data_IF_019158234519
#
_entry.id   IF_019158234519
#
_cell.length_a   1.000
_cell.length_b   1.000
_cell.length_c   1.000
_cell.angle_alpha   90.00
_cell.angle_beta   90.00
_cell.angle_gamma   90.00
#
_symmetry.space_group_name_H-M   'P 1'
#
loop_
_entity.id
_entity.type
_entity.pdbx_description
1 polymer ?
#
# COMPACT_ATOMS: atom_id res chain seq x y z
N UNK A 1 -14.40 -18.96 0.38
CA UNK A 1 -14.94 -18.74 -0.38
C UNK A 1 -14.53 -17.71 -1.31
N UNK A 2 -13.38 -17.00 -0.43
CA UNK A 2 -12.64 -16.30 -1.54
C UNK A 2 -11.11 -16.70 -1.71
N UNK A 3 -10.96 -17.55 -1.43
CA UNK A 3 -9.87 -18.71 -1.77
C UNK A 3 -9.94 -19.64 -2.51
N UNK A 4 -11.35 -20.14 -2.49
CA UNK A 4 -12.07 -21.11 -3.51
C UNK A 4 -12.17 -20.27 -4.32
N UNK A 5 -12.65 -19.13 -5.04
CA UNK A 5 -12.60 -18.36 -5.93
C UNK A 5 -11.25 -18.32 -6.38
N UNK A 6 -9.95 -18.85 -6.20
CA UNK A 6 -8.99 -18.32 -6.82
C UNK A 6 -8.27 -17.26 -6.53
N UNK A 7 -8.60 -16.18 -5.59
CA UNK A 7 -8.34 -14.46 -5.49
C UNK A 7 -6.86 -14.77 -5.11
N UNK A 8 -5.95 -14.17 -5.71
CA UNK A 8 -4.28 -14.02 -5.55
C UNK A 8 -3.82 -13.38 -4.31
N UNK A 9 -4.67 -12.63 -3.47
CA UNK A 9 -4.46 -11.64 -2.74
C UNK A 9 -5.40 -11.59 -1.70
N UNK A 10 -5.31 -11.63 -0.37
CA UNK A 10 -6.33 -11.39 0.65
C UNK A 10 -5.98 -10.45 1.48
N UNK A 11 -6.59 -9.40 1.39
CA UNK A 11 -6.26 -8.28 2.47
C UNK A 11 -6.90 -8.14 3.34
N UNK A 12 -6.82 -9.27 5.10
CA UNK A 12 -7.82 -9.48 6.01
C UNK A 12 -7.92 -8.45 6.87
N UNK A 13 -7.26 -7.02 7.13
CA UNK A 13 -7.37 -6.36 7.73
C UNK A 13 -7.09 -5.66 8.02
N UNK A 14 -6.90 -4.15 9.07
CA UNK A 14 -5.98 -3.65 9.61
C UNK A 14 -5.68 -3.87 11.42
N UNK A 15 -4.50 -4.66 11.42
CA UNK A 15 -4.22 -5.44 13.14
C UNK A 15 -4.00 -4.24 14.09
N UNK A 16 -3.74 -3.03 13.43
CA UNK A 16 -3.59 -2.14 15.07
C UNK A 16 -4.89 -1.48 15.46
N UNK A 17 -6.13 -1.91 14.32
CA UNK A 17 -7.35 -0.57 14.56
C UNK A 17 -7.67 -0.63 16.31
N UNK A 18 -7.76 -2.42 16.34
CA UNK A 18 -8.16 -3.04 17.53
C UNK A 18 -7.70 -4.36 17.94
N UNK A 19 -7.67 -4.55 19.28
CA UNK A 19 -7.33 -6.54 19.60
C UNK A 19 -8.61 -7.24 18.60
N UNK A 20 -9.36 -6.92 18.39
CA UNK A 20 -10.53 -7.61 17.65
C UNK A 20 -10.47 -8.20 15.89
N UNK A 21 -9.77 -6.65 15.36
CA UNK A 21 -9.01 -6.42 14.13
C UNK A 21 -7.95 -7.46 13.91
N UNK A 22 -6.94 -7.32 15.05
CA UNK A 22 -5.85 -8.10 15.23
C UNK A 22 -5.92 -9.40 15.51
N UNK A 23 -6.64 -10.02 16.13
CA UNK A 23 -7.58 -11.84 16.21
C UNK A 23 -7.92 -12.09 15.01
N UNK A 24 -9.00 -11.18 14.52
CA UNK A 24 -9.26 -11.68 13.00
C UNK A 24 -8.18 -12.18 12.10
N UNK A 25 -7.57 -11.45 11.45
CA UNK A 25 -6.76 -11.27 11.14
C UNK A 25 -5.40 -12.12 10.90
N UNK A 26 -5.50 -12.48 12.52
CA UNK A 26 -4.53 -13.57 13.03
C UNK A 26 -4.99 -15.15 12.71
N UNK A 27 -6.36 -15.43 12.71
CA UNK A 27 -7.09 -16.53 12.17
C UNK A 27 -6.94 -16.51 10.87
N UNK A 28 -7.61 -15.50 10.13
CA UNK A 28 -7.26 -15.94 8.65
C UNK A 28 -6.43 -15.91 8.11
N UNK A 29 -5.25 -15.86 8.91
CA UNK A 29 -3.98 -15.86 8.14
C UNK A 29 -3.10 -17.32 8.52
N UNK A 30 -4.02 -17.92 9.56
CA UNK A 30 -3.78 -19.35 9.70
C UNK A 30 -4.61 -20.72 9.11
N UNK A 31 -5.80 -20.01 8.43
CA UNK A 31 -6.73 -20.99 7.83
C UNK A 31 -6.24 -20.66 6.33
N UNK A 32 -6.09 -19.61 5.69
CA UNK A 32 -5.83 -19.09 4.17
C UNK A 32 -4.61 -19.78 4.05
N UNK A 33 -4.45 -20.78 2.55
CA UNK A 33 -3.11 -21.85 2.02
C UNK A 33 -2.84 -21.54 0.99
N UNK A 34 -3.79 -20.80 -0.12
CA UNK A 34 -3.32 -20.92 -1.39
C UNK A 34 -3.36 -19.48 -1.89
N UNK A 35 -3.75 -18.61 -0.99
CA UNK A 35 -4.03 -17.10 -1.09
C UNK A 35 -2.75 -16.25 -0.48
N UNK A 36 -2.70 -15.15 -0.52
CA UNK A 36 -1.78 -14.30 0.07
C UNK A 36 -2.06 -13.63 0.95
N UNK A 37 -1.68 -13.61 2.14
CA UNK A 37 -2.61 -12.77 3.80
C UNK A 37 -2.41 -11.61 3.33
N UNK A 38 -2.03 -10.22 3.07
CA UNK A 38 -1.95 -9.07 3.39
C UNK A 38 -2.68 -8.24 4.46
N UNK A 39 -2.06 -7.75 5.62
CA UNK A 39 -2.48 -6.86 7.03
C UNK A 39 -2.05 -5.69 6.10
N UNK A 40 -2.70 -4.37 6.59
CA UNK A 40 -2.68 -3.07 6.50
C UNK A 40 -2.02 -2.27 7.81
N UNK A 41 -1.00 -1.50 7.27
CA UNK A 41 -0.15 -0.56 8.35
C UNK A 41 -0.07 0.94 8.20
N UNK A 42 -0.19 1.50 8.88
CA UNK A 42 0.27 2.66 8.23
C UNK A 42 1.69 2.90 8.35
N UNK A 43 2.23 4.07 7.77
CA UNK A 43 4.39 3.97 7.92
C UNK A 43 4.62 4.69 9.19
N UNK A 44 4.06 3.94 10.07
CA UNK A 44 4.99 3.71 11.57
C UNK A 44 4.90 2.25 12.18
N UNK A 45 6.37 1.91 12.88
CA UNK A 45 7.03 0.89 12.86
C UNK A 45 5.89 0.25 13.85
N UNK A 46 5.28 0.60 14.60
CA UNK A 46 4.49 0.09 15.81
C UNK A 46 3.06 -0.57 14.70
N UNK A 47 2.92 0.43 13.46
CA UNK A 47 1.77 -0.83 13.05
C UNK A 47 2.22 -1.33 12.12
N UNK A 48 3.28 -1.73 11.62
CA UNK A 48 4.17 -2.50 11.06
C UNK A 48 4.57 -4.03 11.91
N UNK A 49 4.81 -3.66 13.06
CA UNK A 49 5.06 -4.82 13.93
C UNK A 49 3.89 -5.24 13.92
N UNK A 50 3.00 -4.70 14.34
CA UNK A 50 1.52 -5.24 14.48
C UNK A 50 1.04 -5.84 13.43
N UNK A 51 0.82 -5.67 12.01
CA UNK A 51 0.65 -6.39 11.08
C UNK A 51 1.14 -7.63 10.66
N UNK A 52 2.69 -7.35 11.01
CA UNK A 52 3.41 -8.42 11.08
C UNK A 52 2.87 -9.89 12.00
N UNK A 53 2.92 -9.68 13.12
CA UNK A 53 2.27 -10.24 14.20
C UNK A 53 1.31 -11.05 13.89
N UNK A 54 0.09 -10.34 13.23
CA UNK A 54 -1.14 -11.28 12.88
C UNK A 54 -0.34 -11.82 11.43
N UNK A 55 0.66 -11.69 10.93
CA UNK A 55 0.24 -12.37 9.47
C UNK A 55 1.45 -13.38 9.59
N UNK A 56 2.70 -13.19 10.00
CA UNK A 56 3.79 -13.66 10.17
C UNK A 56 3.27 -15.72 10.55
N UNK A 57 2.52 -15.88 10.54
CA UNK A 57 2.21 -17.23 10.86
C UNK A 57 1.38 -18.23 8.92
N UNK A 58 0.96 -17.11 8.27
CA UNK A 58 0.77 -16.97 6.77
C UNK A 58 1.39 -17.99 6.34
N UNK A 59 1.36 -18.94 5.01
CA UNK A 59 1.82 -19.71 4.38
C UNK A 59 2.68 -18.44 3.38
N UNK A 60 2.12 -17.99 3.14
CA UNK A 60 2.33 -16.61 2.33
C UNK A 60 2.00 -15.06 2.95
N UNK A 61 2.59 -14.47 3.41
CA UNK A 61 2.13 -13.23 4.28
C UNK A 61 2.82 -12.05 3.39
N UNK A 62 2.42 -11.00 3.36
CA UNK A 62 2.64 -9.33 2.94
C UNK A 62 2.31 -8.67 3.61
N UNK A 63 2.62 -7.15 4.04
CA UNK A 63 2.65 -6.28 4.67
C UNK A 63 2.50 -5.16 3.49
N UNK A 64 1.21 -4.71 3.92
CA UNK A 64 0.52 -3.59 2.80
C UNK A 64 0.58 -2.34 4.06
N UNK A 65 2.29 -1.46 3.24
CA UNK A 65 2.09 -0.08 4.08
C UNK A 65 1.46 1.16 3.24
N UNK A 66 1.63 2.17 3.82
CA UNK A 66 0.86 3.40 3.31
C UNK A 66 1.38 4.99 3.94
N UNK A 67 1.29 5.91 3.18
CA UNK A 67 1.39 7.28 3.35
C UNK A 67 0.85 7.82 2.67
N UNK A 68 0.12 9.06 3.10
CA UNK A 68 -0.35 10.50 1.85
C UNK A 68 0.76 11.12 0.98
N UNK A 69 0.26 11.17 -0.19
CA UNK A 69 1.21 11.96 -1.17
C UNK A 69 0.71 13.06 -1.62
N UNK A 70 -0.26 13.21 -1.53
CA UNK A 70 -0.82 14.53 -1.92
C UNK A 70 -0.95 15.58 -0.94
N UNK A 71 -0.75 16.84 -1.56
CA UNK A 71 -0.88 18.19 -1.18
C UNK A 71 -1.79 18.71 0.60
N UNK A 72 -2.95 18.24 -0.20
CA UNK A 72 -3.62 18.58 1.00
C UNK A 72 -3.86 16.83 2.06
N UNK A 73 -3.22 16.24 1.82
CA UNK A 73 -3.31 15.33 3.20
C UNK A 73 -1.98 15.46 3.82
N UNK A 74 -0.79 15.54 2.92
CA UNK A 74 0.23 16.46 3.97
C UNK A 74 0.42 17.52 4.88
N UNK A 75 -0.60 18.21 4.03
CA UNK A 75 -0.62 19.60 5.38
C UNK A 75 -1.69 19.42 6.35
N UNK A 76 -2.90 18.99 5.83
CA UNK A 76 -4.01 19.03 6.85
C UNK A 76 -4.15 17.32 8.03
N UNK A 77 -3.78 16.42 7.19
CA UNK A 77 -3.58 15.13 7.87
C UNK A 77 -2.62 14.53 8.62
N UNK A 78 -1.58 14.87 7.62
CA UNK A 78 -0.16 14.19 8.31
C UNK A 78 0.47 14.85 9.20
N UNK A 79 0.33 16.63 8.49
CA UNK A 79 1.01 17.78 9.10
C UNK A 79 2.32 17.23 9.10
N UNK A 80 3.01 17.12 7.63
CA UNK A 80 4.20 16.47 7.45
C UNK A 80 4.45 17.57 5.96
N UNK A 81 5.97 18.12 5.80
CA UNK A 81 6.59 18.51 4.75
C UNK A 81 6.95 16.98 3.51
N UNK A 82 6.92 17.38 2.36
CA UNK A 82 7.54 16.55 1.65
C UNK A 82 9.15 15.70 1.85
N UNK A 83 10.06 16.41 2.74
CA UNK A 83 10.59 15.66 2.54
C UNK A 83 10.75 14.80 4.44
N UNK A 84 9.41 14.85 4.84
CA UNK A 84 9.21 14.12 6.06
C UNK A 84 8.70 13.06 6.17
N UNK A 85 7.37 13.31 5.00
CA UNK A 85 7.10 12.10 4.53
C UNK A 85 8.25 11.39 3.52
N UNK A 86 9.23 11.42 3.19
CA UNK A 86 10.21 10.29 2.20
C UNK A 86 10.86 9.75 3.09
N UNK A 87 11.22 10.92 4.20
CA UNK A 87 11.83 9.91 5.69
C UNK A 87 11.11 9.02 6.11
N UNK A 88 9.68 9.05 5.92
CA UNK A 88 8.97 7.77 6.66
C UNK A 88 8.14 6.93 5.59
N UNK A 89 8.85 6.84 4.63
CA UNK A 89 8.45 5.93 3.45
C UNK A 89 9.67 5.30 3.63
N UNK A 90 10.67 5.67 3.73
CA UNK A 90 12.18 5.42 3.59
C UNK A 90 12.07 4.10 5.16
N UNK A 91 11.84 4.83 6.18
CA UNK A 91 11.80 3.83 7.23
C UNK A 91 10.44 3.00 7.70
N UNK A 92 9.82 3.08 7.12
CA UNK A 92 8.37 2.08 7.11
C UNK A 92 8.55 1.34 6.06
N UNK A 93 8.80 1.40 4.86
CA UNK A 93 9.25 0.26 3.83
C UNK A 93 10.49 -0.61 4.10
N UNK A 94 11.80 0.08 4.94
CA UNK A 94 12.77 -0.78 5.33
C UNK A 94 12.73 -1.64 5.93
N UNK A 95 11.78 -1.18 7.33
CA UNK A 95 11.77 -2.29 8.58
C UNK A 95 10.64 -2.79 7.75
N UNK A 96 9.44 -2.90 7.41
CA UNK A 96 8.98 -3.97 7.23
C UNK A 96 9.51 -4.83 5.96
N UNK A 97 10.39 -4.35 5.19
CA UNK A 97 11.18 -5.35 4.28
C UNK A 97 12.18 -6.25 5.20
N UNK A 98 12.88 -5.98 6.48
CA UNK A 98 13.23 -6.77 7.34
C UNK A 98 12.50 -7.59 8.17
N UNK A 99 11.16 -7.70 7.78
CA UNK A 99 10.35 -8.67 8.56
C UNK A 99 9.57 -9.69 7.35
N UNK A 100 9.64 -8.98 6.10
CA UNK A 100 8.78 -9.41 5.18
C UNK A 100 9.30 -9.73 3.67
N UNK A 101 9.35 -9.98 3.12
CA UNK A 101 9.92 -10.11 1.25
C UNK A 101 8.77 -9.28 0.26
N UNK A 102 7.76 -9.66 0.91
CA UNK A 102 6.63 -9.71 0.32
C UNK A 102 5.87 -8.22 0.27
N UNK A 103 6.13 -6.74 -0.20
CA UNK A 103 6.01 -5.58 0.21
C UNK A 103 5.06 -5.05 -0.68
N UNK A 104 4.02 -4.75 0.34
CA UNK A 104 2.94 -3.83 -1.12
C UNK A 104 3.19 -2.17 -0.65
N UNK A 105 3.35 -0.83 -1.15
CA UNK A 105 3.38 0.11 -0.67
C UNK A 105 2.58 1.00 -1.68
N UNK A 106 1.66 2.21 -0.79
CA UNK A 106 0.62 2.66 -1.39
C UNK A 106 0.95 4.03 -1.42
N UNK A 107 0.49 4.94 -2.48
CA UNK A 107 0.69 6.77 -2.07
C UNK A 107 -0.78 6.96 -1.94
N UNK A 108 -1.37 6.79 -0.71
CA UNK A 108 -2.12 7.23 -0.34
C UNK A 108 -2.72 8.78 -0.76
N UNK A 109 -3.96 8.66 -1.50
CA UNK A 109 -4.63 9.97 -2.67
C UNK A 109 -3.18 10.18 -3.40
N UNK A 110 -3.20 9.33 -4.21
CA UNK A 110 -1.97 8.65 -5.33
C UNK A 110 -3.22 10.11 -6.53
N UNK A 111 -4.33 10.10 -6.89
CA UNK A 111 -4.68 10.46 -8.16
C UNK A 111 -5.08 11.92 -7.97
N UNK A 112 -5.34 12.46 -6.28
CA UNK A 112 -4.48 14.12 -5.98
C UNK A 112 -2.88 14.34 -6.24
N UNK A 113 -2.12 13.71 -6.12
CA UNK A 113 -0.77 13.67 -5.45
C UNK A 113 -0.04 14.79 -6.66
N UNK A 114 0.59 15.47 -6.29
CA UNK A 114 1.51 15.85 -7.24
C UNK A 114 3.03 14.82 -7.71
N UNK A 115 3.01 15.11 -9.58
CA UNK A 115 3.47 13.61 -10.01
C UNK A 115 5.06 13.72 -9.86
N UNK A 116 5.31 14.94 -9.92
CA UNK A 116 6.73 14.80 -10.10
C UNK A 116 7.30 14.03 -8.15
N UNK A 117 6.54 14.58 -7.02
CA UNK A 117 6.77 14.20 -6.03
C UNK A 117 6.40 12.31 -5.84
N UNK A 118 5.33 12.26 -6.36
CA UNK A 118 5.23 10.77 -6.76
C UNK A 118 5.80 9.75 -7.57
N UNK A 119 6.38 10.67 -8.14
CA UNK A 119 7.31 9.48 -8.83
C UNK A 119 8.85 9.41 -7.77
N UNK A 120 9.37 10.22 -7.12
CA UNK A 120 10.14 10.11 -6.41
C UNK A 120 9.99 9.34 -5.30
N UNK A 121 8.54 9.27 -4.23
CA UNK A 121 8.09 8.92 -3.88
C UNK A 121 7.87 7.21 -3.86
N UNK A 122 7.52 6.90 -5.44
CA UNK A 122 7.70 5.57 -5.70
C UNK A 122 8.66 4.67 -5.81
N UNK A 123 9.90 5.64 -6.58
CA UNK A 123 11.21 5.25 -6.46
C UNK A 123 11.82 4.81 -5.66
N UNK A 124 11.96 5.98 -4.38
CA UNK A 124 12.55 5.25 -3.39
C UNK A 124 11.61 3.90 -2.13
N UNK A 125 10.16 3.75 -2.96
CA UNK A 125 9.38 2.53 -2.17
C UNK A 125 10.10 1.69 -2.78
N UNK A 126 10.11 1.24 -3.91
CA UNK A 126 10.97 0.15 -4.22
C UNK A 126 12.22 0.13 -3.92
N UNK A 127 13.46 1.09 -4.32
CA UNK A 127 14.90 1.11 -3.49
C UNK A 127 14.72 0.41 -2.21
N UNK A 128 13.57 0.64 -1.13
CA UNK A 128 13.91 0.69 0.04
C UNK A 128 13.35 -0.93 0.53
N UNK A 129 12.57 -1.33 -1.12
CA UNK A 129 12.00 -3.38 -1.19
C UNK A 129 10.76 -3.01 -1.31
N UNK A 130 10.02 -2.22 -1.79
CA UNK A 130 8.46 -2.45 -1.68
C UNK A 130 8.77 -3.36 -3.59
N UNK A 131 7.73 -4.52 -3.12
CA UNK A 131 7.23 -5.31 -4.68
C UNK A 131 6.17 -5.30 -5.10
N UNK A 132 5.56 -4.34 -4.83
CA UNK A 132 4.13 -3.80 -5.34
C UNK A 132 4.15 -2.16 -4.62
N UNK A 133 4.23 -1.57 -6.13
CA UNK A 133 3.33 0.00 -5.92
C UNK A 133 2.13 0.44 -5.98
N UNK A 134 0.82 0.33 -5.17
CA UNK A 134 -0.39 0.53 -5.78
C UNK A 134 -0.60 2.03 -5.81
N UNK A 135 -1.56 2.10 -6.85
CA UNK A 135 -1.73 4.14 -6.53
C UNK A 135 -3.40 4.07 -6.71
N UNK A 136 -3.95 4.64 -5.32
CA UNK A 136 -5.34 4.86 -5.07
C UNK A 136 -6.03 5.61 -5.67
N UNK A 137 -7.30 5.33 -6.00
CA UNK A 137 -7.86 6.96 -6.34
C UNK A 137 -8.63 6.88 -5.04
N UNK A 138 -8.37 7.45 -4.28
CA UNK A 138 -8.52 7.62 -2.82
C UNK A 138 -10.00 8.04 -2.62
N UNK A 139 -10.17 9.21 -3.38
CA UNK A 139 -11.63 10.05 -3.16
C UNK A 139 -12.84 9.31 -4.19
N UNK A 140 -12.03 8.24 -5.35
CA UNK A 140 -13.00 8.36 -6.24
C UNK A 140 -13.56 8.73 -6.99
N UNK A 141 -12.80 9.88 -7.76
CA UNK A 141 -13.00 11.11 -8.32
C UNK A 141 -12.68 11.02 -10.12
N UNK A 142 -11.63 10.38 -10.02
CA UNK A 142 -10.18 10.64 -10.61
C UNK A 142 -11.06 10.06 -12.44
N UNK A 143 -11.19 10.72 -13.35
CA UNK A 143 -11.96 10.09 -14.81
C UNK A 143 -10.88 8.99 -15.01
N UNK A 144 -11.57 7.81 -15.94
CA UNK A 144 -10.51 7.14 -16.44
C UNK A 144 -9.37 6.93 -17.37
N UNK A 145 -9.45 8.15 -17.84
CA UNK A 145 -8.50 8.59 -18.68
C UNK A 145 -7.13 9.40 -17.84
N UNK A 146 -8.01 10.15 -17.14
CA UNK A 146 -7.29 10.75 -16.18
C UNK A 146 -6.22 9.53 -15.31
N UNK A 147 -6.95 8.71 -14.46
CA UNK A 147 -6.23 8.01 -14.02
C UNK A 147 -4.81 6.87 -14.47
N UNK A 148 -5.66 6.58 -15.87
CA UNK A 148 -4.76 5.76 -16.70
C UNK A 148 -3.61 6.71 -17.19
N UNK A 149 -3.44 7.83 -17.55
CA UNK A 149 -2.30 8.79 -17.47
C UNK A 149 -1.46 8.65 -16.31
N UNK A 150 -1.71 8.68 -15.18
CA UNK A 150 -1.08 8.43 -13.87
C UNK A 150 -0.29 6.97 -14.21
N UNK A 151 -0.77 6.03 -14.56
CA UNK A 151 -0.08 4.72 -14.43
C UNK A 151 1.21 4.91 -15.87
N UNK A 152 0.61 5.41 -16.94
CA UNK A 152 1.47 5.56 -18.09
C UNK A 152 2.78 6.58 -17.74
N UNK A 153 2.71 7.80 -16.70
CA UNK A 153 3.49 8.69 -16.47
C UNK A 153 4.46 8.08 -15.59
N UNK A 154 4.01 7.35 -14.79
CA UNK A 154 4.76 5.92 -13.33
C UNK A 154 5.70 5.28 -14.47
N UNK A 155 5.12 4.30 -15.74
CA UNK A 155 5.93 3.49 -16.00
C UNK A 155 6.99 4.38 -17.10
N UNK A 156 6.85 5.41 -17.34
CA UNK A 156 7.52 6.20 -18.06
C UNK A 156 9.10 6.88 -17.33
N UNK A 157 8.51 7.44 -16.30
CA UNK A 157 9.23 8.46 -15.67
C UNK A 157 10.44 8.05 -14.59
N UNK A 158 9.37 6.91 -13.72
CA UNK A 158 10.36 6.24 -12.59
C UNK A 158 11.23 4.58 -13.02
N UNK A 159 12.59 5.08 -12.76
CA UNK A 159 13.52 4.41 -13.77
C UNK A 159 13.41 2.79 -13.03
N UNK A 160 13.03 2.51 -12.12
CA UNK A 160 13.27 1.47 -11.42
C UNK A 160 11.56 0.43 -11.23
N UNK A 161 11.12 1.27 -12.21
CA UNK A 161 9.24 0.12 -11.52
C UNK A 161 9.15 -0.38 -12.58
N UNK A 162 10.04 -1.48 -13.15
CA UNK A 162 9.89 -2.97 -13.83
C UNK A 162 10.65 -3.79 -12.59
N UNK A 163 10.95 -3.36 -11.00
CA UNK A 163 11.10 -4.12 -10.00
C UNK A 163 9.63 -3.99 -9.18
N UNK A 164 9.04 -3.86 -9.66
CA UNK A 164 7.34 -4.13 -8.69
C UNK A 164 6.24 -4.01 -9.45
N UNK A 165 5.45 -4.79 -9.28
CA UNK A 165 4.20 -4.88 -9.72
C UNK A 165 3.68 -3.56 -9.42
N UNK A 166 2.47 -2.87 -10.40
CA UNK A 166 2.10 -1.51 -10.28
C UNK A 166 0.28 -2.76 -10.01
N UNK A 167 -0.42 -1.86 -8.87
CA UNK A 167 -1.24 -1.96 -8.64
C UNK A 167 -2.29 -0.54 -8.35
N UNK A 168 -3.62 -1.20 -9.06
CA UNK A 168 -4.84 -0.05 -9.06
C UNK A 168 -5.70 -0.19 -7.72
N UNK A 169 -6.27 0.77 -6.98
CA UNK A 169 -7.11 0.99 -6.44
C UNK A 169 -8.13 2.21 -6.15
N UNK A 170 -9.42 2.03 -7.05
CA UNK A 170 -10.13 2.57 -7.07
C UNK A 170 -11.37 2.82 -6.16
N UNK A 171 -11.92 4.13 -5.26
CA UNK A 171 -12.77 4.28 -5.02
C UNK A 171 -14.39 4.23 -5.92
N UNK A 172 -15.30 4.33 -4.88
CA UNK A 172 -16.50 4.24 -6.13
C UNK A 172 -17.94 5.56 -5.93
N UNK A 173 -17.41 6.62 -5.21
CA UNK A 173 -17.81 7.91 -4.79
C UNK A 173 -18.95 8.16 -5.95
N UNK A 174 -18.31 8.24 -7.44
CA UNK A 174 -19.14 8.62 -8.42
C UNK A 174 -19.21 8.11 -9.53
N UNK A 175 -19.32 6.43 -9.41
CA UNK A 175 -19.10 4.64 -9.81
C UNK A 175 -18.17 5.30 -11.01
N UNK A 176 -17.63 5.48 -10.78
CA UNK A 176 -15.94 5.73 -11.65
C UNK A 176 -14.94 4.47 -11.46
N UNK A 177 -15.55 3.33 -10.44
CA UNK A 177 -14.04 2.35 -10.34
C UNK A 177 -14.18 1.62 -11.77
N UNK A 178 -15.13 0.91 -11.71
CA UNK A 178 -14.99 0.03 -13.30
C UNK A 178 -15.25 0.07 -14.33
#
# INVERSE_FOLDING_TARGET
ALEEMKVDIIEAGFPIASNGDFEAVSEVSKIIKNSTIAALARASISDIDRAWEAIKHAVSPRIHTFIATSPLHMKYKLKKSSSEVIEAIKASVSHARNLCDNIEWSCEDGGRSDVEFLFRCIELAIECGATTINIPDTVGYTLPNEFGSIFKAVKNNVPNIDKAILSSHTHNDLGLAV
#
